data_IF_397550198158
#
_entry.id   IF_397550198158
#
_cell.length_a   1.000
_cell.length_b   1.000
_cell.length_c   1.000
_cell.angle_alpha   90.00
_cell.angle_beta   90.00
_cell.angle_gamma   90.00
#
_symmetry.space_group_name_H-M   'P 1'
#
loop_
_entity.id
_entity.type
_entity.pdbx_description
1 polymer ?
#
# COMPACT_ATOMS: atom_id res chain seq x y z
N UNK A 1 19.15 -12.93 24.07
CA UNK A 1 18.10 -12.99 24.73
C UNK A 1 16.86 -11.60 24.26
N UNK A 2 15.94 -11.88 23.59
CA UNK A 2 15.04 -10.76 22.91
C UNK A 2 14.62 -9.54 24.37
N UNK A 3 15.43 -8.49 23.97
CA UNK A 3 15.58 -7.37 25.05
C UNK A 3 14.21 -6.33 24.02
N UNK A 4 12.54 -6.99 25.10
CA UNK A 4 11.82 -6.39 24.67
C UNK A 4 11.65 -4.42 24.52
N UNK A 5 12.36 -3.92 25.29
CA UNK A 5 12.47 -2.58 24.81
C UNK A 5 12.79 -2.20 24.19
N UNK A 6 14.01 -3.16 23.15
CA UNK A 6 14.31 -2.54 22.15
C UNK A 6 13.58 -2.70 20.80
N UNK A 7 12.65 -4.09 21.07
CA UNK A 7 11.81 -4.26 20.11
C UNK A 7 9.99 -3.07 20.36
N UNK A 8 10.41 -2.02 21.79
CA UNK A 8 8.92 -1.95 21.64
C UNK A 8 9.51 -0.41 20.57
N UNK A 9 11.27 0.30 20.80
CA UNK A 9 11.38 1.09 20.20
C UNK A 9 11.60 0.93 18.60
N UNK A 10 11.81 -0.48 18.29
CA UNK A 10 11.78 -0.55 16.57
C UNK A 10 10.51 -0.23 16.07
N UNK A 11 9.10 -0.94 16.75
CA UNK A 11 7.92 -0.57 16.54
C UNK A 11 7.49 1.03 16.09
N UNK A 12 8.09 1.93 17.57
CA UNK A 12 7.75 2.91 17.42
C UNK A 12 8.68 3.58 16.44
N UNK A 13 9.94 3.41 16.24
CA UNK A 13 9.91 3.65 15.20
C UNK A 13 9.72 3.96 14.14
N UNK A 14 8.68 2.43 13.37
CA UNK A 14 8.01 1.98 12.23
C UNK A 14 6.86 2.85 12.02
N UNK A 15 6.27 2.75 13.22
CA UNK A 15 4.88 3.57 13.12
C UNK A 15 5.12 4.96 12.88
N UNK A 16 6.21 5.77 13.77
CA UNK A 16 6.14 6.90 13.22
C UNK A 16 6.29 7.28 12.06
N UNK A 17 7.26 6.38 11.11
CA UNK A 17 7.01 6.66 9.65
C UNK A 17 6.22 6.48 9.13
N UNK A 18 5.15 5.25 9.28
CA UNK A 18 3.88 5.32 8.54
C UNK A 18 3.37 6.50 8.86
N UNK A 19 3.00 7.08 10.17
CA UNK A 19 2.50 8.34 10.39
C UNK A 19 3.28 9.24 9.26
N UNK A 20 4.56 9.59 9.25
CA UNK A 20 4.54 10.41 8.39
C UNK A 20 4.21 10.62 6.67
N UNK A 21 4.42 9.10 6.18
CA UNK A 21 4.01 8.95 5.03
C UNK A 21 2.45 9.36 4.86
N UNK A 22 1.41 8.71 5.75
CA UNK A 22 0.17 9.35 5.75
C UNK A 22 0.35 10.65 6.08
N UNK A 23 0.64 11.38 6.29
CA UNK A 23 0.69 12.94 6.50
C UNK A 23 1.00 13.87 5.43
N UNK A 24 2.06 13.42 4.51
CA UNK A 24 3.11 14.17 3.45
C UNK A 24 2.69 13.27 2.10
N UNK A 25 1.80 12.06 1.88
CA UNK A 25 1.63 11.25 1.04
C UNK A 25 0.11 10.84 0.97
N UNK A 26 -0.34 11.89 -0.42
CA UNK A 26 -1.91 11.95 -0.39
C UNK A 26 -2.22 10.47 -0.86
N UNK A 27 -1.33 10.08 -2.11
CA UNK A 27 -1.60 8.78 -2.45
C UNK A 27 -1.62 7.58 -1.46
N UNK A 28 -0.67 7.49 -0.67
CA UNK A 28 -0.73 6.63 0.32
C UNK A 28 -2.32 6.49 1.36
N UNK A 29 -2.39 8.07 1.67
CA UNK A 29 -3.81 7.93 2.62
C UNK A 29 -4.77 7.18 1.79
N UNK A 30 -4.83 7.91 0.94
CA UNK A 30 -6.23 7.08 -0.11
C UNK A 30 -5.85 5.42 -0.08
N UNK A 31 -4.70 4.97 -0.38
CA UNK A 31 -4.56 3.59 -0.53
C UNK A 31 -4.94 3.16 0.73
N UNK A 32 -4.60 3.49 2.15
CA UNK A 32 -5.14 3.26 3.48
C UNK A 32 -6.42 3.44 3.67
N UNK A 33 -6.86 4.25 3.15
CA UNK A 33 -8.77 4.34 3.16
C UNK A 33 -9.19 3.66 2.32
N UNK A 34 -8.48 3.10 1.13
CA UNK A 34 -9.15 1.66 0.43
C UNK A 34 -8.99 0.96 0.97
N UNK A 35 -8.41 0.47 1.57
CA UNK A 35 -8.02 -0.77 1.87
C UNK A 35 -8.74 -0.96 3.26
N UNK A 36 -8.55 -0.34 4.25
CA UNK A 36 -9.86 -0.22 5.20
C UNK A 36 -11.13 -0.35 4.91
N UNK A 37 -11.86 0.09 3.80
CA UNK A 37 -13.30 -0.40 3.15
C UNK A 37 -12.74 -1.76 3.18
N UNK A 38 -11.54 -2.31 1.88
CA UNK A 38 -11.42 -3.69 1.43
C UNK A 38 -11.36 -4.80 2.83
N UNK A 39 -11.08 -4.30 3.89
CA UNK A 39 -10.86 -4.99 5.45
C UNK A 39 -12.38 -5.37 6.06
N UNK A 40 -13.40 -3.75 5.38
CA UNK A 40 -14.59 -3.77 6.08
C UNK A 40 -14.99 -5.11 5.63
N UNK A 41 -15.21 -4.84 3.95
CA UNK A 41 -15.74 -6.24 3.20
C UNK A 41 -15.42 -7.29 3.38
N UNK A 42 -14.17 -7.32 3.43
CA UNK A 42 -14.10 -9.09 3.71
C UNK A 42 -14.45 -9.06 4.75
N UNK A 43 -14.93 -8.85 6.00
CA UNK A 43 -15.58 -9.33 7.13
C UNK A 43 -16.86 -9.79 6.47
N UNK A 44 -17.83 -9.13 6.08
CA UNK A 44 -19.24 -8.85 5.81
C UNK A 44 -19.57 -10.27 4.32
N UNK A 45 -18.54 -9.88 3.55
CA UNK A 45 -18.88 -11.05 2.51
C UNK A 45 -18.37 -12.73 2.89
N UNK A 46 -18.67 -13.32 1.85
CA UNK A 46 -18.83 -14.64 2.28
C UNK A 46 -16.88 -15.68 1.56
N UNK A 47 -16.02 -14.90 1.75
CA UNK A 47 -14.92 -15.17 1.32
C UNK A 47 -14.33 -15.93 2.19
N UNK A 48 -13.45 -17.10 1.48
CA UNK A 48 -12.76 -18.17 2.10
C UNK A 48 -11.47 -17.50 2.47
N UNK A 49 -10.92 -18.48 3.42
CA UNK A 49 -9.70 -17.74 3.70
C UNK A 49 -8.04 -17.36 2.66
N UNK A 50 -8.56 -17.81 1.63
CA UNK A 50 -7.40 -18.28 0.61
C UNK A 50 -7.77 -16.60 -0.01
N UNK A 51 -9.14 -16.29 -0.99
CA UNK A 51 -9.51 -15.15 -0.83
C UNK A 51 -9.27 -14.09 -0.55
N UNK A 52 -9.43 -13.84 1.20
CA UNK A 52 -8.78 -13.02 2.18
C UNK A 52 -7.46 -12.57 2.29
N UNK A 53 -6.61 -13.36 1.97
CA UNK A 53 -5.00 -13.78 1.67
C UNK A 53 -4.77 -12.87 1.15
N UNK A 54 -5.35 -13.21 -0.12
CA UNK A 54 -4.97 -13.04 -1.19
C UNK A 54 -5.41 -10.81 -1.58
N UNK A 55 -6.30 -10.83 -0.80
CA UNK A 55 -6.66 -9.00 -1.06
C UNK A 55 -5.63 -8.66 -0.24
N UNK A 56 -5.54 -9.39 1.12
CA UNK A 56 -4.52 -8.80 2.06
C UNK A 56 -3.07 -8.25 1.41
N UNK A 57 -2.68 -9.39 1.05
CA UNK A 57 -1.56 -9.43 0.37
C UNK A 57 -0.99 -8.75 -1.12
N UNK A 58 -2.14 -8.46 -1.70
CA UNK A 58 -2.88 -7.51 -2.91
C UNK A 58 -2.43 -5.60 -1.74
N UNK A 59 -3.35 -5.37 -1.09
CA UNK A 59 -2.99 -4.36 -0.07
C UNK A 59 -1.95 -4.36 0.10
N UNK A 60 -1.15 -4.98 0.77
CA UNK A 60 0.03 -4.61 1.37
C UNK A 60 1.18 -4.72 0.31
N UNK A 61 1.12 -5.19 -0.67
CA UNK A 61 2.38 -4.88 -1.54
C UNK A 61 1.90 -3.74 -2.26
N UNK A 62 0.57 -2.84 -2.79
CA UNK A 62 0.67 -1.80 -3.11
C UNK A 62 0.87 -1.01 -2.03
N UNK A 63 1.05 -0.71 -0.49
CA UNK A 63 1.24 0.35 0.68
C UNK A 63 3.14 0.18 0.55
N UNK A 64 3.45 -1.44 0.45
CA UNK A 64 4.55 -1.16 0.40
C UNK A 64 5.84 -0.53 -0.45
N UNK A 65 5.02 -0.82 -1.78
CA UNK A 65 5.53 -0.32 -2.89
C UNK A 65 5.70 1.40 -2.83
N UNK A 66 4.60 1.94 -2.71
CA UNK A 66 4.03 3.49 -2.13
C UNK A 66 5.41 3.66 -1.58
N UNK A 67 4.74 3.02 -0.11
CA UNK A 67 6.58 3.38 0.81
C UNK A 67 7.79 3.59 -0.03
N UNK A 68 7.80 2.54 -0.41
CA UNK A 68 9.38 2.75 -1.55
C UNK A 68 9.48 3.71 -2.55
N UNK A 69 8.25 4.41 -3.19
CA UNK A 69 8.52 5.02 -3.95
C UNK A 69 8.88 6.35 -2.92
N UNK A 70 7.98 6.47 -2.11
CA UNK A 70 7.68 7.87 -1.38
C UNK A 70 9.50 7.93 -0.87
N UNK A 71 10.50 6.91 -0.28
CA UNK A 71 11.70 7.47 0.03
C UNK A 71 12.73 7.27 -0.66
N UNK A 72 12.52 6.96 -2.51
CA UNK A 72 13.30 7.32 -3.19
C UNK A 72 13.12 8.03 -3.90
N UNK A 73 12.18 8.97 -3.75
CA UNK A 73 11.91 10.51 -4.13
C UNK A 73 12.55 11.19 -3.39
N UNK A 74 12.25 11.21 -1.78
CA UNK A 74 13.21 12.00 -0.90
C UNK A 74 14.51 11.65 -0.93
N UNK A 75 14.84 10.87 -1.72
CA UNK A 75 16.93 10.09 -1.49
C UNK A 75 16.71 11.08 -1.91
N UNK A 76 16.22 10.81 -3.42
CA UNK A 76 16.93 11.75 -4.89
C UNK A 76 16.39 13.13 -4.52
N UNK A 77 15.55 14.20 -3.98
CA UNK A 77 15.67 15.10 -3.60
C UNK A 77 16.09 15.85 -2.57
N UNK A 78 16.72 15.00 -1.91
CA UNK A 78 17.88 15.79 -0.65
C UNK A 78 19.55 15.09 -1.81
N UNK A 79 19.82 14.04 -2.64
CA UNK A 79 21.09 14.27 -3.77
C UNK A 79 21.49 15.37 -4.65
N UNK A 80 19.91 15.29 -5.26
CA UNK A 80 19.82 16.27 -6.29
C UNK A 80 18.15 17.75 -5.96
N UNK A 81 18.91 18.30 -5.41
CA UNK A 81 17.73 19.26 -5.11
C UNK A 81 17.37 20.40 -6.42
N UNK A 82 18.50 20.33 -7.18
CA UNK A 82 18.09 20.65 -8.69
C UNK A 82 17.90 20.12 -9.60
N UNK A 83 16.46 20.45 -10.61
CA UNK A 83 16.08 19.55 -11.16
C UNK A 83 16.97 18.75 -12.61
N UNK A 84 17.11 17.19 -12.77
CA UNK A 84 18.20 16.53 -13.40
C UNK A 84 17.32 15.65 -14.18
N UNK A 85 17.15 15.91 -15.25
CA UNK A 85 16.47 14.80 -16.46
C UNK A 85 16.65 13.38 -16.04
N UNK A 86 17.98 13.17 -15.63
CA UNK A 86 18.23 11.78 -14.92
C UNK A 86 17.40 11.11 -13.63
N UNK A 87 17.31 11.69 -13.25
CA UNK A 87 16.62 12.20 -11.53
C UNK A 87 15.01 11.71 -12.32
N UNK A 88 14.48 12.58 -13.24
CA UNK A 88 12.88 12.70 -13.20
C UNK A 88 12.85 10.90 -14.23
N UNK A 89 13.20 10.83 -14.43
CA UNK A 89 13.08 9.38 -15.27
C UNK A 89 13.27 8.04 -13.82
N UNK A 90 13.89 8.17 -13.01
CA UNK A 90 14.14 7.55 -12.08
C UNK A 90 12.64 7.31 -10.96
N UNK A 91 12.32 8.63 -10.95
CA UNK A 91 10.87 9.08 -10.13
C UNK A 91 9.84 8.47 -11.36
N UNK A 92 9.94 8.55 -12.32
CA UNK A 92 8.84 8.28 -13.39
C UNK A 92 8.89 6.74 -13.58
N UNK A 93 10.03 6.06 -13.01
CA UNK A 93 9.95 4.86 -12.95
C UNK A 93 9.25 3.97 -12.00
N UNK A 94 9.88 4.55 -11.08
CA UNK A 94 9.47 4.39 -9.48
C UNK A 94 7.59 4.02 -9.25
N UNK A 95 7.14 5.57 -9.44
CA UNK A 95 5.91 5.90 -9.74
C UNK A 95 5.11 4.80 -10.58
N UNK A 96 6.02 4.36 -11.91
CA UNK A 96 5.59 3.20 -12.98
C UNK A 96 5.34 2.00 -12.19
N UNK A 97 6.40 1.56 -11.21
CA UNK A 97 6.09 0.61 -10.58
C UNK A 97 4.98 0.18 -9.86
N UNK A 98 4.72 1.22 -8.64
CA UNK A 98 3.61 1.35 -7.89
C UNK A 98 2.14 1.56 -8.46
N UNK A 99 2.10 2.28 -9.72
CA UNK A 99 1.07 2.11 -10.46
C UNK A 99 0.47 0.67 -11.49
N UNK A 100 1.91 -0.26 -11.46
CA UNK A 100 1.84 -1.31 -12.27
C UNK A 100 0.84 -2.14 -10.97
N UNK A 101 1.27 -2.79 -10.07
CA UNK A 101 0.94 -2.92 -8.69
C UNK A 101 -0.45 -2.65 -8.51
N UNK A 102 -0.85 -1.42 -8.31
CA UNK A 102 -2.21 -0.90 -7.89
C UNK A 102 -3.22 -0.99 -9.09
N UNK A 103 -3.11 -1.21 -10.34
CA UNK A 103 -3.72 -1.59 -11.39
C UNK A 103 -4.32 -3.49 -10.99
N UNK A 104 -3.22 -4.00 -10.83
CA UNK A 104 -2.90 -5.49 -10.60
C UNK A 104 -4.12 -5.63 -9.25
N UNK A 105 -3.87 -4.52 -7.95
CA UNK A 105 -4.60 -4.69 -7.40
C UNK A 105 -6.00 -4.68 -7.65
N UNK A 106 -6.28 -3.61 -8.22
CA UNK A 106 -7.71 -3.75 -8.81
C UNK A 106 -8.61 -4.84 -9.20
N UNK A 107 -7.60 -5.39 -10.13
CA UNK A 107 -7.93 -6.26 -10.64
C UNK A 107 -8.30 -7.82 -10.09
N UNK A 108 -7.76 -7.87 -8.88
CA UNK A 108 -8.04 -8.64 -8.04
C UNK A 108 -8.31 -8.79 -6.83
N UNK A 109 -9.00 -7.03 -6.67
CA UNK A 109 -10.73 -6.58 -6.13
C UNK A 109 -11.59 -7.24 -6.73
N UNK A 110 -11.61 -6.71 -7.54
CA UNK A 110 -12.85 -7.12 -8.48
C UNK A 110 -13.09 -8.72 -8.48
N UNK A 111 -11.99 -9.76 -8.92
CA UNK A 111 -12.26 -11.07 -9.38
C UNK A 111 -12.89 -11.35 -7.93
N UNK A 112 -12.35 -11.40 -7.02
CA UNK A 112 -12.50 -11.33 -5.48
C UNK A 112 -14.18 -11.05 -5.13
N UNK A 113 -14.53 -9.83 -4.97
CA UNK A 113 -15.05 -9.17 -4.61
C UNK A 113 -16.59 -9.02 -5.36
N UNK A 114 -16.54 -8.43 -5.95
CA UNK A 114 -17.42 -8.74 -7.31
C UNK A 114 -18.34 -10.01 -7.65
N UNK A 115 -18.04 -11.38 -7.62
CA UNK A 115 -18.97 -12.18 -7.42
C UNK A 115 -19.59 -12.55 -5.83
N UNK A 116 -18.65 -12.21 -4.50
CA UNK A 116 -19.12 -11.86 -3.35
C UNK A 116 -20.16 -11.41 -3.25
N UNK A 117 -19.91 -10.04 -3.72
CA UNK A 117 -21.26 -8.56 -3.65
C UNK A 117 -22.35 -9.09 -4.29
N UNK A 118 -22.92 -9.74 -5.16
CA UNK A 118 -23.65 -10.16 -6.43
C UNK A 118 -24.40 -11.04 -5.58
N UNK A 119 -23.60 -12.37 -4.97
CA UNK A 119 -24.38 -13.52 -4.41
C UNK A 119 -25.11 -12.90 -3.14
N UNK A 120 -24.43 -12.25 -2.55
CA UNK A 120 -25.13 -11.50 -1.41
C UNK A 120 -26.42 -10.61 -1.57
N UNK A 121 -26.24 -9.48 -2.68
CA UNK A 121 -27.05 -9.20 -3.38
C UNK A 121 -28.42 -10.08 -3.63
N UNK A 122 -28.24 -11.25 -4.44
CA UNK A 122 -28.90 -12.26 -4.67
C UNK A 122 -29.42 -11.49 -6.55
N UNK A 123 -28.20 -10.91 -7.07
CA UNK A 123 -28.33 -11.23 -8.12
C UNK A 123 -27.75 -12.15 -8.65
#
# INVERSE_FOLDING_TARGET
>A
MLNLKELKISFQVAFKGIGVAMKEEQTFTIQVLIGALVLILMYWLPLNNIERAILILAMILVWSLELINSQIERALDVLHPDFHHKVGRIKDMAAGAVLIVSIGSIFIGILILLPAILEVLKF
#
